data_IF_167441638758
#
_entry.id   IF_167441638758
#
_cell.length_a   1.000
_cell.length_b   1.000
_cell.length_c   1.000
_cell.angle_alpha   90.00
_cell.angle_beta   90.00
_cell.angle_gamma   90.00
#
_symmetry.space_group_name_H-M   'P 1'
#
loop_
_entity.id
_entity.type
_entity.pdbx_description
1 polymer ?
#
# COMPACT_ATOMS: atom_id res chain seq x y z
N UNK A 1 11.46 -32.81 1.99
CA UNK A 1 10.32 -32.01 2.51
C UNK A 1 10.01 -30.41 1.99
N UNK A 2 9.34 -30.36 1.04
CA UNK A 2 8.68 -28.82 -0.09
C UNK A 2 7.55 -28.54 0.64
N UNK A 3 7.31 -27.23 0.98
CA UNK A 3 7.59 -26.22 0.67
C UNK A 3 7.87 -24.81 1.62
N UNK A 4 9.08 -24.59 1.42
CA UNK A 4 8.51 -22.79 2.06
C UNK A 4 7.48 -22.61 1.30
N UNK A 5 6.40 -22.18 2.79
CA UNK A 5 5.60 -21.11 2.33
C UNK A 5 6.45 -19.84 2.86
N UNK A 6 6.96 -18.99 1.81
CA UNK A 6 7.31 -17.66 1.79
C UNK A 6 6.09 -16.98 2.57
N UNK A 7 6.74 -16.24 3.72
CA UNK A 7 6.25 -15.67 4.96
C UNK A 7 6.17 -14.48 4.70
N UNK A 8 4.84 -13.73 3.59
CA UNK A 8 4.86 -12.27 2.94
C UNK A 8 4.75 -11.45 4.25
N UNK A 9 5.56 -11.05 4.69
CA UNK A 9 5.74 -10.32 6.09
C UNK A 9 5.77 -8.60 5.71
N UNK A 10 5.13 -8.33 4.30
CA UNK A 10 4.91 -7.22 3.90
C UNK A 10 3.80 -6.76 3.01
N UNK A 11 2.99 -5.71 3.89
CA UNK A 11 1.60 -5.96 2.96
C UNK A 11 1.45 -4.57 3.28
N UNK A 12 0.87 -4.31 1.15
CA UNK A 12 0.47 -2.72 1.30
C UNK A 12 -1.02 -2.83 1.31
N UNK A 13 -1.78 -1.60 1.82
CA UNK A 13 -3.42 -1.46 1.33
C UNK A 13 -3.54 -0.52 0.37
N UNK A 14 -3.91 -0.24 -0.21
CA UNK A 14 -4.51 0.67 -0.95
C UNK A 14 -6.27 0.75 -1.34
N UNK A 15 -6.45 1.50 -2.13
CA UNK A 15 -8.11 2.26 -1.87
C UNK A 15 -8.73 1.37 -3.56
N UNK A 16 -8.31 1.66 -4.30
CA UNK A 16 -8.69 1.00 -5.89
C UNK A 16 -8.01 -0.21 -6.24
N UNK A 17 -8.79 -0.90 -7.40
CA UNK A 17 -7.59 -1.85 -8.08
C UNK A 17 -6.99 -1.49 -9.02
N UNK A 18 -7.05 -0.34 -9.47
CA UNK A 18 -6.20 0.41 -10.41
C UNK A 18 -4.77 0.62 -9.73
N UNK A 19 -5.33 0.97 -8.23
CA UNK A 19 -3.61 0.93 -7.49
C UNK A 19 -2.92 -0.27 -6.97
N UNK A 20 -3.68 -0.87 -7.12
CA UNK A 20 -3.27 -2.48 -6.57
C UNK A 20 -2.41 -3.01 -7.74
N UNK A 21 -3.13 -2.73 -9.09
CA UNK A 21 -2.46 -3.19 -10.42
C UNK A 21 -0.88 -2.54 -10.90
N UNK A 22 -0.88 -1.44 -10.55
CA UNK A 22 -0.07 -0.23 -10.34
C UNK A 22 0.88 -0.72 -9.88
N UNK A 23 0.85 -0.43 -8.46
CA UNK A 23 1.75 -0.88 -6.99
C UNK A 23 2.34 -2.61 -7.49
N UNK A 24 1.67 -3.51 -7.96
CA UNK A 24 2.24 -4.73 -8.01
C UNK A 24 3.09 -4.99 -9.56
N UNK A 25 3.10 -3.82 -10.50
CA UNK A 25 4.14 -3.88 -11.38
C UNK A 25 5.37 -3.48 -10.81
N UNK A 26 5.36 -2.03 -10.20
CA UNK A 26 6.74 -1.51 -9.81
C UNK A 26 7.71 -2.85 -8.55
N UNK A 27 6.90 -3.53 -7.46
CA UNK A 27 6.93 -4.10 -6.77
C UNK A 27 8.39 -5.10 -6.92
N UNK A 28 9.38 -5.35 -6.58
CA UNK A 28 10.33 -6.51 -6.57
C UNK A 28 10.24 -7.60 -5.60
N UNK A 29 9.64 -7.14 -4.59
CA UNK A 29 9.58 -8.20 -3.43
C UNK A 29 8.68 -8.93 -3.33
N UNK A 30 7.87 -10.45 -2.53
CA UNK A 30 6.95 -10.43 -1.90
C UNK A 30 6.34 -9.45 -1.55
N UNK A 31 5.38 -8.72 -1.87
CA UNK A 31 4.24 -8.35 -0.97
C UNK A 31 2.89 -8.49 -1.03
N UNK A 32 2.05 -8.55 -0.23
CA UNK A 32 0.66 -8.74 -0.37
C UNK A 32 -0.02 -7.35 -0.41
N UNK A 33 -1.02 -7.65 -1.64
CA UNK A 33 -1.72 -5.91 -1.74
C UNK A 33 -2.89 -6.11 -1.49
N UNK A 34 -3.52 -5.11 -0.54
CA UNK A 34 -4.95 -5.94 -0.29
C UNK A 34 -5.88 -4.37 -0.66
N UNK A 35 -7.11 -4.65 -1.34
CA UNK A 35 -7.91 -3.39 -1.75
C UNK A 35 -8.63 -3.12 -1.05
N UNK A 36 -9.36 -1.73 -0.66
CA UNK A 36 -10.53 -1.72 0.19
C UNK A 36 -11.84 -1.19 -0.38
N UNK A 37 -11.25 -1.23 -1.70
CA UNK A 37 -12.39 -0.94 -2.56
C UNK A 37 -13.28 0.35 -2.00
N UNK A 38 -12.56 1.58 -2.08
CA UNK A 38 -13.09 3.09 -1.57
C UNK A 38 -13.26 2.89 0.49
N UNK A 39 -13.72 3.12 0.87
CA UNK A 39 -13.95 2.72 2.78
C UNK A 39 -14.19 1.77 2.81
N UNK A 40 -13.48 1.30 4.38
CA UNK A 40 -13.84 0.35 4.76
C UNK A 40 -14.60 0.30 6.33
N UNK A 41 -15.68 -0.61 6.26
CA UNK A 41 -16.39 -0.32 7.85
C UNK A 41 -15.06 -0.83 8.76
N UNK A 42 -15.61 -0.13 10.23
CA UNK A 42 -14.66 -0.59 11.56
C UNK A 42 -14.82 -2.25 11.62
N UNK A 43 -15.93 -2.98 11.67
CA UNK A 43 -15.68 -4.18 11.83
C UNK A 43 -14.85 -5.14 10.64
N UNK A 44 -14.82 -4.83 9.58
CA UNK A 44 -14.20 -5.37 8.53
C UNK A 44 -12.62 -4.72 8.56
N UNK A 45 -12.37 -3.51 9.23
CA UNK A 45 -10.86 -3.10 9.71
C UNK A 45 -10.28 -4.07 11.03
N UNK A 46 -11.35 -4.24 11.83
CA UNK A 46 -10.77 -4.75 13.27
C UNK A 46 -10.86 -6.44 13.01
N UNK A 47 -10.94 -6.85 11.74
CA UNK A 47 -11.08 -8.58 10.95
C UNK A 47 -9.62 -8.18 10.12
N UNK A 48 -9.60 -7.15 9.53
CA UNK A 48 -8.13 -6.75 8.59
C UNK A 48 -6.90 -6.66 9.45
N UNK A 49 -7.25 -5.85 10.83
CA UNK A 49 -6.02 -5.78 11.87
C UNK A 49 -5.42 -7.05 12.40
N UNK A 50 -6.63 -8.02 12.73
CA UNK A 50 -6.41 -9.29 13.22
C UNK A 50 -5.36 -10.14 12.21
N UNK A 51 -6.18 -10.41 11.04
CA UNK A 51 -5.52 -11.09 9.80
C UNK A 51 -4.08 -10.58 9.54
N UNK A 52 -3.91 -9.21 10.06
CA UNK A 52 -2.34 -8.79 9.45
C UNK A 52 -1.25 -8.94 10.72
N UNK A 53 -1.82 -9.50 11.77
CA UNK A 53 -0.99 -8.94 12.76
C UNK A 53 0.31 -9.73 12.89
N UNK A 54 1.54 -9.26 13.32
CA UNK A 54 3.21 -9.26 13.09
C UNK A 54 3.27 -9.07 11.99
N UNK A 55 2.88 -8.47 10.91
CA UNK A 55 3.11 -7.84 9.78
C UNK A 55 3.77 -6.21 9.08
N UNK A 56 4.21 -6.55 8.77
CA UNK A 56 4.60 -5.01 7.98
C UNK A 56 3.11 -4.21 7.25
N UNK A 57 2.73 -3.94 7.94
CA UNK A 57 1.42 -2.82 7.10
C UNK A 57 1.72 -1.34 6.31
N UNK A 58 1.40 -1.26 5.09
CA UNK A 58 2.30 -0.23 4.97
C UNK A 58 0.61 0.79 4.24
N UNK A 59 0.11 1.80 4.29
CA UNK A 59 -1.20 2.24 4.28
C UNK A 59 -0.28 3.44 3.06
N UNK A 60 -1.01 3.19 1.73
CA UNK A 60 -0.91 3.87 0.11
C UNK A 60 -2.12 4.35 -0.28
N UNK A 61 -3.04 4.95 -0.12
CA UNK A 61 -4.15 5.80 0.02
C UNK A 61 -4.04 7.15 -0.87
N UNK A 62 -5.06 7.47 -1.67
CA UNK A 62 -5.00 8.57 -2.20
C UNK A 62 -5.05 9.74 -1.56
N UNK A 63 -4.25 10.52 -2.35
CA UNK A 63 -4.45 12.02 -1.68
C UNK A 63 -5.39 13.13 -2.25
N UNK A 64 -6.71 12.24 -2.09
CA UNK A 64 -7.76 13.15 -2.10
C UNK A 64 -9.06 12.91 -0.68
N UNK A 65 -9.94 13.61 -0.76
CA UNK A 65 -11.47 13.48 0.60
C UNK A 65 -11.44 12.12 1.27
N UNK A 66 -11.60 11.00 0.30
CA UNK A 66 -11.79 9.28 0.53
C UNK A 66 -10.55 9.18 1.13
N UNK A 67 -9.46 9.42 0.71
CA UNK A 67 -8.42 8.39 1.00
C UNK A 67 -7.80 9.25 2.33
N UNK A 68 -8.51 10.80 2.91
CA UNK A 68 -7.62 11.28 3.78
C UNK A 68 -8.84 10.88 4.85
N UNK A 69 -10.20 10.54 4.55
CA UNK A 69 -11.17 10.00 5.47
C UNK A 69 -10.59 8.33 6.14
N UNK A 70 -10.26 7.40 4.67
CA UNK A 70 -9.64 6.04 5.01
C UNK A 70 -7.96 6.04 5.62
N UNK A 71 -7.57 7.17 5.85
CA UNK A 71 -6.25 7.23 6.71
C UNK A 71 -6.36 7.71 7.60
N UNK A 72 -7.41 8.71 8.02
CA UNK A 72 -7.63 9.07 9.62
C UNK A 72 -8.30 7.81 10.29
N UNK A 73 -9.33 6.65 9.81
CA UNK A 73 -9.88 5.56 10.28
C UNK A 73 -8.13 5.07 10.32
N UNK A 74 -7.55 4.45 9.66
CA UNK A 74 -6.25 3.88 9.75
C UNK A 74 -5.54 4.27 11.08
N UNK A 75 -5.51 5.24 11.28
CA UNK A 75 -4.45 6.08 12.41
C UNK A 75 -5.04 5.86 13.78
N UNK A 76 -6.44 6.16 13.49
CA UNK A 76 -7.30 5.66 15.03
C UNK A 76 -7.69 4.20 15.26
N UNK A 77 -7.39 3.23 14.24
CA UNK A 77 -8.11 1.86 14.96
C UNK A 77 -6.77 0.77 14.26
N UNK A 78 -5.73 0.84 13.80
CA UNK A 78 -4.53 0.56 13.28
C UNK A 78 -2.97 1.40 13.16
N UNK A 79 -3.18 2.27 14.70
CA UNK A 79 -1.75 2.85 14.83
C UNK A 79 -0.39 2.39 14.16
N UNK A 80 -0.15 1.40 14.18
CA UNK A 80 1.26 0.44 13.90
C UNK A 80 1.36 0.34 12.34
N UNK A 81 0.14 0.98 11.82
CA UNK A 81 0.57 0.88 10.45
C UNK A 81 0.65 2.02 9.81
N UNK A 82 2.27 1.26 9.10
CA UNK A 82 3.36 3.18 8.44
C UNK A 82 2.15 3.95 7.14
N UNK A 83 2.14 4.83 6.75
CA UNK A 83 1.46 5.60 5.77
C UNK A 83 2.16 6.16 5.30
N UNK A 84 2.52 5.83 3.43
CA UNK A 84 2.71 6.16 2.08
C UNK A 84 2.24 7.23 2.05
N UNK A 85 2.65 8.04 1.73
CA UNK A 85 2.45 9.72 0.28
C UNK A 85 2.58 9.94 -0.61
N UNK A 86 1.56 9.93 -1.88
CA UNK A 86 1.83 10.44 -2.91
C UNK A 86 2.17 11.80 -2.57
N UNK A 87 2.54 12.41 -4.12
CA UNK A 87 2.73 13.87 -4.00
C UNK A 87 1.38 14.33 -4.58
N UNK A 88 0.62 15.01 -3.65
CA UNK A 88 -0.75 15.60 -3.47
C UNK A 88 -1.36 16.10 -5.03
N UNK A 89 -0.28 16.77 -5.99
CA UNK A 89 -0.35 17.17 -7.26
C UNK A 89 -1.30 16.00 -8.01
N UNK A 90 -0.60 14.63 -7.62
CA UNK A 90 -0.82 13.51 -8.54
C UNK A 90 -2.26 12.79 -8.12
N UNK A 91 -2.66 13.83 -7.05
CA UNK A 91 -4.04 13.42 -6.45
C UNK A 91 -4.76 11.15 -5.88
N UNK A 92 -4.07 10.70 -7.42
CA UNK A 92 -4.88 9.59 -6.93
C UNK A 92 -3.21 8.76 -6.97
N UNK A 93 -3.35 7.53 -6.41
CA UNK A 93 -1.85 6.42 -6.70
C UNK A 93 -2.22 5.91 -8.25
N UNK A 94 -3.19 5.46 -8.92
CA UNK A 94 -3.58 5.17 -10.23
C UNK A 94 -2.56 5.96 -11.27
N UNK A 95 -2.72 7.17 -10.94
CA UNK A 95 -2.26 8.29 -12.16
C UNK A 95 -0.81 8.84 -11.57
N UNK A 96 0.20 8.58 -10.49
CA UNK A 96 0.88 9.18 -9.63
C UNK A 96 2.00 8.64 -10.88
N UNK A 97 3.18 9.52 -10.92
CA UNK A 97 3.99 8.89 -12.07
C UNK A 97 4.83 7.27 -11.82
N UNK A 98 5.56 6.16 -12.40
CA UNK A 98 5.65 5.08 -11.61
C UNK A 98 7.26 5.72 -11.28
N UNK A 99 7.54 6.48 -11.82
CA UNK A 99 9.20 7.02 -11.02
C UNK A 99 9.21 7.24 -9.62
N UNK A 100 7.71 8.43 -9.00
CA UNK A 100 7.39 9.44 -8.11
C UNK A 100 6.91 8.14 -7.26
N UNK A 101 5.99 7.00 -7.93
CA UNK A 101 5.52 5.60 -6.57
C UNK A 101 6.72 4.53 -6.57
N UNK A 102 7.21 4.27 -7.12
CA UNK A 102 9.26 3.74 -6.99
C UNK A 102 9.81 4.50 -5.74
N UNK A 103 9.92 6.30 -5.88
CA UNK A 103 10.97 6.16 -4.98
C UNK A 103 10.18 5.91 -3.91
N UNK A 104 9.11 6.61 -3.30
CA UNK A 104 8.14 6.12 -2.11
C UNK A 104 8.21 5.08 -1.81
N UNK A 105 7.67 3.72 -2.87
CA UNK A 105 8.11 2.21 -2.01
C UNK A 105 9.48 1.93 -2.04
N UNK A 106 10.26 2.42 -2.30
CA UNK A 106 11.59 2.04 -1.90
C UNK A 106 12.52 2.93 -0.61
N UNK A 107 11.83 4.32 -0.38
CA UNK A 107 11.97 4.95 0.88
C UNK A 107 11.45 4.42 2.27
N UNK A 108 10.43 3.40 1.94
CA UNK A 108 9.52 2.56 2.54
C UNK A 108 10.37 1.20 3.13
N UNK A 109 11.64 1.06 2.45
CA UNK A 109 12.29 -0.20 2.50
C UNK A 109 11.80 -1.74 1.46
N UNK A 110 11.10 -0.94 0.69
CA UNK A 110 10.15 -2.06 -0.37
C UNK A 110 10.88 -1.72 -1.80
N UNK A 111 11.36 -2.81 -2.26
CA UNK A 111 11.81 -3.17 -3.25
C UNK A 111 11.10 -3.60 -4.29
N UNK A 112 11.57 -2.25 -5.75
CA UNK A 112 11.26 -1.96 -6.81
C UNK A 112 12.35 -2.48 -8.25
N UNK A 113 11.30 -2.91 -9.27
CA UNK A 113 12.70 -3.05 -9.89
C UNK A 113 13.08 -1.52 -10.94
N UNK A 114 14.24 -1.54 -10.66
CA UNK A 114 15.07 -0.77 -10.83
C UNK A 114 14.62 0.37 -12.14
N UNK A 115 14.16 -0.47 -13.27
CA UNK A 115 13.59 0.38 -14.43
C UNK A 115 13.17 1.71 -14.20
N UNK A 116 11.89 1.32 -13.21
CA UNK A 116 10.81 2.36 -12.60
C UNK A 116 11.62 3.61 -12.29
N UNK A 117 12.59 3.66 -11.33
CA UNK A 117 13.30 4.60 -10.58
C UNK A 117 14.10 5.50 -12.06
N UNK A 118 14.16 5.10 -13.30
CA UNK A 118 15.01 5.62 -14.36
C UNK A 118 14.14 6.45 -15.33
N UNK A 119 12.61 6.31 -15.36
CA UNK A 119 11.53 6.51 -16.13
C UNK A 119 11.39 8.20 -15.66
N UNK A 120 12.27 9.05 -16.11
CA UNK A 120 11.59 10.62 -16.55
C UNK A 120 11.20 11.21 -17.51
#
# INVERSE_FOLDING_TARGET
MNMHAENIEKVIIVEGTSDKRKVKNIIKEPVEIICTNGTISITRLDELIDELFDRDVYILVDADESGEKLRKQFKREFPEAAHLYIDKMYREVATAPEKHLATVLLGANIDVYTEFLDRG
#
